data_IF_880650671802
#
_entry.id   IF_880650671802
#
_cell.length_a   1.000
_cell.length_b   1.000
_cell.length_c   1.000
_cell.angle_alpha   90.00
_cell.angle_beta   90.00
_cell.angle_gamma   90.00
#
_symmetry.space_group_name_H-M   'P 1'
#
loop_
_entity.id
_entity.type
_entity.pdbx_description
1 polymer ?
#
# COMPACT_ATOMS: atom_id res chain seq x y z
N UNK A 1 3.85 11.58 -1.62
CA UNK A 1 2.46 12.13 -0.81
C UNK A 1 1.52 13.30 -1.79
N UNK A 2 2.35 13.70 -2.53
CA UNK A 2 1.85 14.83 -3.27
C UNK A 2 1.04 14.28 -4.93
N UNK A 3 -0.12 14.59 -5.18
CA UNK A 3 -0.76 14.06 -6.53
C UNK A 3 0.54 14.24 -7.83
N UNK A 4 0.36 13.19 -8.46
CA UNK A 4 -0.73 12.02 -8.38
C UNK A 4 -0.12 10.74 -7.26
N UNK A 5 -1.27 10.36 -6.90
CA UNK A 5 -1.02 9.13 -5.72
C UNK A 5 -0.65 7.97 -6.09
N UNK A 6 0.82 8.27 -6.40
CA UNK A 6 1.15 6.10 -6.57
C UNK A 6 1.46 5.90 -5.61
N UNK A 7 1.43 4.13 -5.38
CA UNK A 7 1.88 3.41 -5.03
C UNK A 7 3.03 3.28 -3.81
N UNK A 8 3.31 3.56 -2.46
CA UNK A 8 4.11 3.88 -1.92
C UNK A 8 5.00 2.46 -1.51
N UNK A 9 6.47 2.88 -1.37
CA UNK A 9 7.19 1.34 -1.65
C UNK A 9 7.10 0.93 0.31
N UNK A 10 6.77 2.05 1.24
CA UNK A 10 6.62 1.14 2.23
C UNK A 10 5.07 0.55 2.50
N UNK A 11 5.24 -0.47 3.50
CA UNK A 11 3.99 -1.49 3.47
C UNK A 11 3.53 -0.99 4.83
N UNK A 12 1.77 -1.36 4.62
CA UNK A 12 1.32 -1.23 5.83
C UNK A 12 1.17 -2.62 6.70
N UNK A 13 1.06 -2.82 7.77
CA UNK A 13 1.51 -3.88 8.91
C UNK A 13 1.13 -4.25 10.30
N UNK A 14 0.40 -5.51 10.40
CA UNK A 14 -0.62 -4.89 11.61
C UNK A 14 -1.32 -6.69 11.82
N UNK A 15 -2.15 -6.51 12.54
CA UNK A 15 -2.94 -7.30 12.68
C UNK A 15 -3.69 -8.07 11.54
N UNK A 16 -4.85 -6.86 11.08
CA UNK A 16 -5.76 -6.90 9.57
C UNK A 16 -5.20 -7.08 8.47
N UNK A 17 -3.82 -7.02 8.87
CA UNK A 17 -2.78 -6.84 7.58
C UNK A 17 -2.10 -8.26 6.72
N UNK A 18 -2.92 -8.67 6.12
CA UNK A 18 -2.24 -10.11 5.09
C UNK A 18 -0.56 -9.46 4.80
N UNK A 19 0.34 -10.67 5.49
CA UNK A 19 1.52 -10.46 5.58
C UNK A 19 2.14 -10.67 4.10
N UNK A 20 3.15 -9.68 3.99
CA UNK A 20 3.67 -9.34 2.60
C UNK A 20 2.81 -8.16 1.85
N UNK A 21 1.54 -8.20 1.65
CA UNK A 21 0.69 -7.30 0.85
C UNK A 21 0.96 -5.87 0.84
N UNK A 22 1.39 -5.61 2.27
CA UNK A 22 1.25 -4.15 2.40
C UNK A 22 -0.12 -3.35 2.59
N UNK A 23 -1.43 -3.74 2.45
CA UNK A 23 -2.65 -3.58 2.67
C UNK A 23 -2.86 -4.03 4.15
N UNK A 24 -4.29 -3.80 4.17
CA UNK A 24 -5.16 -4.33 5.29
C UNK A 24 -6.45 -4.23 4.96
N UNK A 25 -7.18 -5.45 4.94
CA UNK A 25 -8.21 -5.88 4.40
C UNK A 25 -9.05 -6.82 5.53
N UNK A 26 -10.21 -5.99 5.69
CA UNK A 26 -11.18 -6.28 7.07
C UNK A 26 -12.55 -6.81 6.18
N UNK A 27 -13.18 -7.73 6.48
CA UNK A 27 -15.17 -7.98 5.77
C UNK A 27 -15.49 -7.54 7.43
N UNK A 28 -16.38 -6.39 7.08
CA UNK A 28 -17.45 -6.14 7.89
C UNK A 28 -18.89 -6.33 7.31
N UNK A 29 -19.87 -6.65 8.28
CA UNK A 29 -21.20 -6.54 7.79
C UNK A 29 -21.84 -4.93 8.00
N UNK A 30 -21.84 -4.10 6.97
CA UNK A 30 -22.54 -2.70 7.40
C UNK A 30 -24.43 -2.64 8.06
N UNK A 31 -24.66 -3.49 7.91
CA UNK A 31 -25.92 -3.69 8.61
C UNK A 31 -25.77 -4.11 9.96
N UNK A 32 -25.10 -4.77 10.92
CA UNK A 32 -24.48 -5.05 12.27
C UNK A 32 -23.66 -4.29 13.23
N UNK A 33 -22.46 -4.09 12.20
CA UNK A 33 -21.37 -3.14 12.19
C UNK A 33 -20.87 -2.38 11.43
N UNK A 34 -21.00 -1.12 11.83
CA UNK A 34 -21.17 0.23 11.07
C UNK A 34 -19.59 0.81 11.53
N UNK A 35 -18.78 0.10 12.41
CA UNK A 35 -17.72 1.02 12.87
C UNK A 35 -16.43 0.12 12.59
N UNK A 36 -15.66 0.09 12.44
CA UNK A 36 -13.80 -0.92 12.20
C UNK A 36 -13.27 0.37 12.89
N UNK A 37 -12.57 -0.16 13.58
CA UNK A 37 -11.18 0.63 14.17
C UNK A 37 -10.03 -1.02 14.06
N UNK A 38 -8.77 -0.04 13.12
CA UNK A 38 -7.67 -1.00 12.36
C UNK A 38 -6.66 -0.95 14.10
N UNK A 39 -6.79 -1.78 14.66
CA UNK A 39 -5.87 -1.87 16.20
C UNK A 39 -4.44 -2.31 15.57
N UNK A 40 -3.72 -1.86 16.23
CA UNK A 40 -2.35 -2.30 15.94
C UNK A 40 -1.71 -2.03 15.14
N UNK A 41 -2.10 -1.10 14.13
CA UNK A 41 -1.60 -0.55 12.81
C UNK A 41 -0.44 -0.03 12.44
N UNK A 42 0.72 -0.71 12.01
CA UNK A 42 1.96 -0.22 11.94
C UNK A 42 2.44 0.18 10.18
N UNK A 43 3.34 0.94 9.92
CA UNK A 43 4.18 1.55 8.81
C UNK A 43 5.55 0.29 8.64
N UNK A 44 5.44 -0.51 8.26
CA UNK A 44 6.82 -0.77 7.45
C UNK A 44 7.59 -0.54 6.31
N UNK A 45 8.74 0.23 7.34
CA UNK A 45 9.41 1.23 5.95
C UNK A 45 10.94 -0.28 5.09
N UNK A 46 10.72 0.73 3.70
CA UNK A 46 11.87 -0.45 3.35
C UNK A 46 12.99 0.22 3.07
N UNK A 47 14.19 -0.37 2.99
CA UNK A 47 15.71 -0.07 2.68
C UNK A 47 15.50 0.70 1.13
N UNK A 48 16.78 1.21 1.06
CA UNK A 48 16.75 1.87 -0.52
C UNK A 48 16.96 1.35 -1.84
N UNK A 49 17.67 0.16 -1.01
CA UNK A 49 18.31 -1.15 -2.09
C UNK A 49 16.69 -1.93 -2.30
N UNK A 50 16.20 -1.78 -1.46
CA UNK A 50 14.20 -2.82 -1.72
C UNK A 50 13.43 -2.00 -2.64
N UNK A 51 13.59 -0.85 -2.47
CA UNK A 51 12.78 0.35 -3.21
C UNK A 51 12.00 -0.77 -4.51
N UNK A 52 12.35 -0.74 -5.41
CA UNK A 52 12.45 -1.61 -6.70
C UNK A 52 11.52 -2.83 -6.68
N UNK A 53 11.97 -3.84 -5.96
CA UNK A 53 11.23 -4.97 -5.08
C UNK A 53 10.09 -4.78 -4.94
N UNK A 54 9.67 -3.73 -3.71
CA UNK A 54 8.53 -3.70 -3.13
C UNK A 54 8.25 -2.49 -4.03
N UNK A 55 7.97 -1.84 -5.06
CA UNK A 55 7.22 -1.36 -6.02
C UNK A 55 6.73 -2.28 -7.28
N UNK A 56 7.91 -3.13 -7.57
CA UNK A 56 7.51 -4.15 -8.29
C UNK A 56 6.48 -5.60 -7.58
N UNK A 57 6.46 -5.71 -6.54
CA UNK A 57 5.28 -6.44 -5.38
C UNK A 57 4.03 -5.82 -5.77
N UNK A 58 3.97 -4.45 -5.59
CA UNK A 58 2.91 -3.61 -5.69
C UNK A 58 2.04 -3.75 -6.76
N UNK A 59 2.83 -3.69 -7.93
CA UNK A 59 2.64 -3.70 -9.53
C UNK A 59 1.92 -5.29 -9.53
N UNK A 60 2.30 -6.02 -9.27
CA UNK A 60 2.00 -7.84 -9.59
C UNK A 60 0.87 -8.16 -8.53
N UNK A 61 0.61 -7.18 -7.56
CA UNK A 61 -0.58 -7.58 -7.20
C UNK A 61 -1.68 -6.44 -7.23
N UNK A 62 -1.68 -5.65 -8.71
CA UNK A 62 -2.40 -4.47 -8.49
C UNK A 62 -2.57 -3.51 -7.89
N UNK A 63 -1.91 -3.58 -6.78
CA UNK A 63 -2.08 -2.36 -5.50
C UNK A 63 -1.86 -1.14 -6.31
N UNK A 64 -2.77 -0.61 -6.76
CA UNK A 64 -3.14 1.00 -7.38
C UNK A 64 -3.77 1.46 -6.94
N UNK A 65 -4.70 2.51 -6.12
CA UNK A 65 -6.47 2.85 -6.01
C UNK A 65 -6.44 3.77 -6.84
N UNK A 66 -5.49 4.55 -7.43
CA UNK A 66 -5.67 5.32 -8.09
C UNK A 66 -5.42 5.17 -9.76
N UNK A 67 -5.05 4.38 -10.26
CA UNK A 67 -4.60 3.66 -11.35
C UNK A 67 -3.75 4.53 -12.22
N UNK A 68 -2.56 5.06 -11.75
CA UNK A 68 -1.55 5.86 -11.93
C UNK A 68 -0.98 5.47 -13.09
N UNK A 69 -1.11 3.70 -12.85
CA UNK A 69 0.00 3.46 -14.18
C UNK A 69 1.52 3.71 -13.92
N UNK A 70 2.13 3.14 -14.50
CA UNK A 70 3.46 3.07 -15.18
C UNK A 70 4.15 4.66 -15.33
N UNK A 71 3.24 5.85 -15.19
CA UNK A 71 3.80 7.28 -15.01
C UNK A 71 5.22 7.28 -13.89
N UNK A 72 6.07 7.38 -14.99
CA UNK A 72 7.20 7.65 -13.74
C UNK A 72 7.39 8.33 -13.71
N UNK A 73 7.85 8.19 -11.66
CA UNK A 73 8.28 10.15 -11.39
C UNK A 73 9.16 10.90 -12.07
N UNK A 74 8.10 12.54 -11.48
CA UNK A 74 9.33 13.37 -12.76
C UNK A 74 10.56 12.75 -12.01
N UNK A 75 10.84 12.28 -11.28
CA UNK A 75 12.09 12.17 -10.77
C UNK A 75 13.04 11.18 -11.46
N UNK A 76 12.35 9.98 -12.49
CA UNK A 76 12.92 9.35 -13.62
C UNK A 76 12.87 9.99 -15.19
N UNK A 77 12.61 11.33 -14.92
CA UNK A 77 13.33 12.69 -16.20
C UNK A 77 14.31 13.25 -16.05
N UNK A 78 15.43 13.11 -15.11
CA UNK A 78 16.70 13.45 -15.24
C UNK A 78 17.48 12.80 -15.21
#
# INVERSE_FOLDING_TARGET
>A
KDPPHRPHPHALVGKDCPVSTGICVVSFNPNTNKCHSFANLGIQCVKRKELDDSLQKRRNQNIDPFQTGHSKGIEDMV
#
